data_IF_678875131336
#
_entry.id   IF_678875131336
#
_cell.length_a   1.000
_cell.length_b   1.000
_cell.length_c   1.000
_cell.angle_alpha   90.00
_cell.angle_beta   90.00
_cell.angle_gamma   90.00
#
_symmetry.space_group_name_H-M   'P 1'
#
loop_
_entity.id
_entity.type
_entity.pdbx_description
1 polymer ?
#
# COMPACT_ATOMS: atom_id res chain seq x y z
N UNK A 1 -4.40 16.01 16.97
CA UNK A 1 -5.50 16.31 17.66
C UNK A 1 -6.24 15.47 17.35
N UNK A 2 -6.80 14.46 18.74
CA UNK A 2 -7.89 14.19 19.24
C UNK A 2 -7.69 11.99 18.48
N UNK A 3 -7.38 11.69 19.42
CA UNK A 3 -7.44 10.55 20.95
C UNK A 3 -8.35 9.64 20.66
N UNK A 4 -8.19 8.38 20.75
CA UNK A 4 -8.88 7.28 21.42
C UNK A 4 -8.20 6.43 22.54
N UNK A 5 -9.45 6.85 23.10
CA UNK A 5 -9.44 6.77 24.81
C UNK A 5 -10.16 5.02 24.75
N UNK A 6 -9.54 4.49 25.63
CA UNK A 6 -10.76 3.28 26.08
C UNK A 6 -9.91 3.10 27.87
N UNK A 7 -11.10 2.71 28.48
CA UNK A 7 -10.72 2.85 29.93
C UNK A 7 -11.06 1.36 30.19
N UNK A 8 -10.00 0.86 31.12
CA UNK A 8 -10.18 -0.13 32.18
C UNK A 8 -9.45 -0.66 33.30
N UNK A 9 -10.02 -0.62 33.84
CA UNK A 9 -9.65 -0.20 35.50
C UNK A 9 -8.46 -1.52 35.97
N UNK A 10 -7.43 -1.66 37.08
CA UNK A 10 -7.26 -1.72 38.04
C UNK A 10 -7.20 -3.63 38.54
N UNK A 11 -6.08 -4.60 38.64
CA UNK A 11 -5.62 -5.13 39.08
C UNK A 11 -3.99 -4.96 39.48
N UNK A 12 -3.56 -4.70 40.54
CA UNK A 12 -2.08 -4.29 40.95
C UNK A 12 -1.55 -6.21 41.08
N UNK A 13 -0.26 -6.31 41.00
CA UNK A 13 0.75 -7.16 42.09
C UNK A 13 1.94 -7.32 40.85
N UNK A 14 3.06 -7.06 41.88
CA UNK A 14 4.62 -8.02 41.99
C UNK A 14 5.84 -7.55 41.25
N UNK A 15 6.49 -6.67 41.51
CA UNK A 15 7.83 -6.58 41.09
C UNK A 15 8.73 -7.67 41.33
N UNK A 16 9.36 -7.69 40.74
CA UNK A 16 10.97 -8.66 40.71
C UNK A 16 11.62 -8.33 39.97
N UNK A 17 13.09 -7.37 40.01
CA UNK A 17 14.47 -7.63 39.17
C UNK A 17 15.19 -8.76 39.64
N UNK A 18 15.88 -9.09 38.29
CA UNK A 18 17.45 -9.56 38.78
C UNK A 18 18.20 -8.71 37.74
N UNK A 19 19.56 -8.06 38.32
CA UNK A 19 20.90 -7.86 37.82
C UNK A 19 21.49 -7.94 36.38
N UNK A 20 21.83 -6.98 36.03
CA UNK A 20 23.19 -7.33 35.01
C UNK A 20 24.15 -8.41 35.64
N UNK A 21 25.08 -8.29 35.02
CA UNK A 21 26.79 -8.06 34.50
C UNK A 21 27.46 -7.87 33.20
N UNK A 22 27.94 -6.30 32.64
CA UNK A 22 28.92 -6.21 32.50
C UNK A 22 29.90 -7.07 31.91
N UNK A 23 30.73 -7.23 31.34
CA UNK A 23 31.65 -5.72 30.54
C UNK A 23 32.51 -6.24 28.94
N UNK A 24 32.98 -5.61 28.00
CA UNK A 24 34.10 -5.73 27.23
C UNK A 24 34.01 -7.10 26.12
N UNK A 25 34.25 -6.43 25.47
CA UNK A 25 35.57 -5.84 24.70
C UNK A 25 35.64 -5.77 22.95
N UNK A 26 36.41 -5.10 22.45
CA UNK A 26 36.57 -5.00 20.92
C UNK A 26 37.52 -5.86 20.45
N UNK A 27 37.62 -6.64 19.29
CA UNK A 27 38.80 -6.61 18.18
C UNK A 27 37.87 -7.10 16.44
N UNK A 28 38.10 -6.09 15.96
CA UNK A 28 39.09 -6.54 14.32
C UNK A 28 38.90 -7.39 13.65
N UNK A 29 39.11 -7.14 12.64
CA UNK A 29 38.55 -7.82 10.99
C UNK A 29 39.62 -9.15 10.95
N UNK A 30 39.12 -9.70 10.30
CA UNK A 30 40.17 -10.96 9.16
C UNK A 30 39.02 -11.05 8.17
N UNK A 31 39.19 -10.57 7.15
CA UNK A 31 39.24 -11.56 6.06
C UNK A 31 39.92 -12.75 5.75
N UNK A 32 38.92 -14.06 5.47
CA UNK A 32 39.25 -15.20 4.61
C UNK A 32 38.65 -15.58 3.47
N UNK A 33 38.75 -15.40 2.92
CA UNK A 33 38.17 -16.50 1.32
C UNK A 33 37.89 -17.87 1.54
N UNK A 34 37.05 -18.26 1.10
CA UNK A 34 37.19 -20.00 0.94
C UNK A 34 36.06 -20.46 -0.04
N UNK A 35 35.89 -20.76 -1.22
CA UNK A 35 35.36 -21.74 -2.28
C UNK A 35 34.90 -23.04 -1.03
N UNK A 36 33.97 -23.32 -1.22
CA UNK A 36 33.17 -25.08 -1.47
C UNK A 36 32.19 -25.18 -1.22
N UNK A 37 31.08 -25.56 -1.99
CA UNK A 37 30.05 -27.18 -1.54
C UNK A 37 28.87 -26.63 -1.34
N UNK A 38 27.87 -26.33 -1.83
CA UNK A 38 26.90 -26.67 -1.82
C UNK A 38 26.08 -27.70 -1.04
N UNK A 39 25.45 -27.36 -0.17
CA UNK A 39 24.36 -28.17 0.48
C UNK A 39 22.96 -27.77 1.23
N UNK A 40 22.07 -28.25 -0.10
CA UNK A 40 20.79 -28.19 -0.20
C UNK A 40 20.20 -27.88 1.63
N UNK A 41 19.44 -26.88 1.86
CA UNK A 41 18.56 -27.14 2.84
C UNK A 41 17.21 -25.88 2.47
N UNK A 42 16.16 -26.57 2.16
CA UNK A 42 14.39 -26.90 1.90
C UNK A 42 14.25 -25.78 3.32
N UNK A 43 14.36 -24.54 3.77
CA UNK A 43 13.95 -23.87 4.99
C UNK A 43 12.49 -23.39 4.21
N UNK A 44 11.13 -23.89 5.41
CA UNK A 44 10.12 -23.45 4.96
C UNK A 44 9.42 -22.31 4.99
N UNK A 45 8.94 -21.79 4.64
CA UNK A 45 8.56 -19.98 4.77
C UNK A 45 7.15 -20.23 5.33
N UNK A 46 7.44 -19.35 6.07
CA UNK A 46 5.61 -19.03 7.11
C UNK A 46 4.95 -18.18 5.94
N UNK A 47 4.10 -19.48 6.07
CA UNK A 47 2.70 -18.77 4.98
C UNK A 47 2.22 -17.18 5.67
N UNK A 48 1.77 -16.39 4.32
CA UNK A 48 1.42 -15.22 5.21
C UNK A 48 -0.98 -15.73 4.38
N UNK A 49 -1.07 -15.23 5.83
CA UNK A 49 -2.74 -15.18 6.01
C UNK A 49 -2.94 -14.54 4.82
N UNK A 50 -3.37 -14.34 3.72
CA UNK A 50 -4.42 -13.84 2.32
C UNK A 50 -6.01 -13.79 3.15
N UNK A 51 -6.33 -12.57 3.41
CA UNK A 51 -7.99 -12.54 3.40
C UNK A 51 -9.04 -12.72 2.24
N UNK A 52 -8.89 -13.72 2.26
CA UNK A 52 -9.97 -13.93 1.07
C UNK A 52 -11.65 -13.19 1.49
N UNK A 53 -11.85 -11.92 0.74
CA UNK A 53 -13.20 -11.57 1.17
C UNK A 53 -13.95 -12.32 -0.83
N UNK A 54 -14.86 -13.19 -0.54
CA UNK A 54 -16.17 -13.63 -1.26
C UNK A 54 -16.56 -12.25 -1.56
N UNK A 55 -16.90 -11.83 -3.05
CA UNK A 55 -18.00 -11.53 -3.83
C UNK A 55 -18.98 -12.62 -4.11
N UNK A 56 -20.13 -13.02 -3.67
CA UNK A 56 -21.12 -13.79 -4.16
C UNK A 56 -22.14 -13.04 -4.64
N UNK A 57 -22.53 -13.15 -5.95
CA UNK A 57 -24.25 -13.10 -6.18
C UNK A 57 -24.91 -14.43 -5.97
N UNK A 58 -25.49 -14.59 -5.62
CA UNK A 58 -26.75 -15.77 -5.58
C UNK A 58 -27.48 -16.17 -6.39
N UNK A 59 -27.19 -16.50 -7.49
CA UNK A 59 -28.74 -17.74 -8.14
C UNK A 59 -27.77 -18.82 -8.85
N UNK A 60 -29.26 -19.85 -7.77
CA UNK A 60 -29.25 -21.33 -7.80
C UNK A 60 -28.69 -21.97 -9.32
N UNK A 61 -28.34 -23.34 -9.34
CA UNK A 61 -29.14 -24.23 -9.53
C UNK A 61 -27.79 -25.66 -9.76
N UNK A 62 -28.01 -26.90 -9.52
CA UNK A 62 -27.30 -28.04 -8.76
C UNK A 62 -27.06 -28.74 -10.70
N UNK A 63 -25.21 -29.60 -10.08
CA UNK A 63 -25.04 -30.44 -11.46
C UNK A 63 -24.87 -30.24 -12.62
N UNK A 64 -23.10 -30.11 -12.73
CA UNK A 64 -22.68 -30.47 -13.50
C UNK A 64 -21.07 -31.06 -12.73
N UNK A 65 -20.41 -32.48 -13.10
CA UNK A 65 -19.08 -32.30 -12.53
C UNK A 65 -18.22 -32.17 -13.26
N UNK A 66 -17.99 -30.71 -13.72
CA UNK A 66 -16.77 -30.15 -15.05
C UNK A 66 -15.60 -29.83 -13.78
N UNK A 67 -14.25 -30.41 -13.93
CA UNK A 67 -13.40 -29.79 -13.78
C UNK A 67 -13.23 -28.54 -13.43
N UNK A 68 -13.38 -28.25 -12.36
CA UNK A 68 -13.02 -26.76 -12.59
C UNK A 68 -11.81 -26.21 -12.50
N UNK A 69 -11.45 -25.48 -13.40
CA UNK A 69 -10.53 -24.09 -13.75
C UNK A 69 -10.50 -23.68 -11.99
N UNK A 70 -9.41 -23.57 -11.51
CA UNK A 70 -9.05 -22.80 -10.02
C UNK A 70 -10.12 -21.33 -10.36
N UNK A 71 -11.77 -21.13 -9.86
CA UNK A 71 -12.24 -19.73 -10.45
C UNK A 71 -11.40 -18.90 -9.68
N UNK A 72 -10.51 -18.07 -10.87
CA UNK A 72 -9.89 -17.22 -11.11
C UNK A 72 -10.56 -16.07 -9.98
N UNK A 73 -10.26 -15.47 -8.35
CA UNK A 73 -11.22 -14.94 -7.87
C UNK A 73 -10.54 -13.22 -7.73
N UNK A 74 -11.18 -12.26 -7.47
CA UNK A 74 -10.80 -10.50 -7.61
C UNK A 74 -9.99 -11.03 -6.18
N UNK A 75 -8.97 -10.04 -5.97
CA UNK A 75 -7.83 -9.88 -4.89
C UNK A 75 -7.44 -8.72 -4.75
N UNK A 76 -7.88 -8.65 -3.26
CA UNK A 76 -7.09 -7.05 -2.46
C UNK A 76 -6.04 -7.14 -1.79
N UNK A 77 -4.54 -6.63 -2.41
CA UNK A 77 -3.30 -6.77 -1.57
C UNK A 77 -3.32 -5.31 -1.02
N UNK A 78 -2.73 -5.92 0.60
CA UNK A 78 -2.88 -4.45 1.15
C UNK A 78 -0.94 -3.81 0.89
N UNK A 79 -1.29 -2.56 0.19
CA UNK A 79 0.28 -2.12 -0.30
C UNK A 79 0.71 -1.58 1.04
N UNK A 80 0.17 -1.27 1.73
CA UNK A 80 0.97 -0.26 2.88
C UNK A 80 -0.67 -0.18 3.81
N UNK A 81 -0.25 -0.19 5.64
CA UNK A 81 -1.52 -0.04 6.64
C UNK A 81 -1.02 1.10 7.39
N UNK A 82 -0.08 1.54 7.53
CA UNK A 82 1.05 2.75 8.13
C UNK A 82 -0.30 3.99 8.04
N UNK A 83 0.46 4.74 9.15
CA UNK A 83 -0.14 6.25 9.27
C UNK A 83 0.69 7.11 8.17
N UNK A 84 0.41 8.18 7.76
CA UNK A 84 1.02 9.23 7.01
C UNK A 84 2.63 9.17 7.22
N UNK A 85 2.85 9.16 8.37
CA UNK A 85 4.36 8.80 8.70
C UNK A 85 5.38 7.43 8.60
N UNK A 86 4.36 6.70 8.65
CA UNK A 86 4.72 5.11 7.98
C UNK A 86 5.41 4.69 9.55
N UNK A 87 5.64 3.37 9.79
CA UNK A 87 5.97 2.79 10.40
C UNK A 87 7.10 2.13 10.42
N UNK A 88 8.72 2.15 11.22
CA UNK A 88 9.08 2.85 12.01
C UNK A 88 9.36 4.64 11.98
N UNK A 89 9.17 5.65 12.29
CA UNK A 89 9.47 6.65 12.53
C UNK A 89 10.10 6.82 12.90
N UNK A 90 11.25 7.53 12.27
CA UNK A 90 12.87 8.19 12.27
C UNK A 90 13.01 8.64 14.15
N UNK A 91 12.05 9.92 14.15
CA UNK A 91 11.95 10.15 15.56
C UNK A 91 11.79 9.50 16.37
N UNK A 92 11.17 8.22 16.41
CA UNK A 92 10.68 7.52 17.87
C UNK A 92 12.66 6.48 17.70
N UNK A 93 13.10 6.43 16.76
CA UNK A 93 14.10 5.08 16.97
C UNK A 93 15.61 6.26 17.03
N UNK A 94 15.77 7.26 16.87
CA UNK A 94 16.77 8.44 17.06
C UNK A 94 16.47 8.89 18.39
N UNK A 95 15.72 9.50 19.23
CA UNK A 95 15.35 9.72 20.53
C UNK A 95 16.03 8.90 21.46
N UNK A 96 16.75 9.73 22.37
CA UNK A 96 17.42 9.35 22.95
C UNK A 96 17.06 9.13 24.75
N UNK A 97 16.33 9.41 24.85
CA UNK A 97 16.04 9.35 26.14
C UNK A 97 14.51 7.95 26.34
N UNK A 98 13.63 7.97 25.03
CA UNK A 98 12.76 7.25 25.10
C UNK A 98 12.79 5.92 23.85
N UNK A 99 13.01 4.48 23.69
CA UNK A 99 12.83 3.34 22.84
C UNK A 99 11.22 3.33 22.69
N UNK A 100 11.22 3.26 21.91
CA UNK A 100 9.66 2.95 21.27
C UNK A 100 9.52 1.25 20.55
N UNK A 101 8.88 0.54 21.27
CA UNK A 101 8.99 -1.10 21.20
C UNK A 101 8.36 -1.17 20.14
N UNK A 102 7.14 -0.60 19.42
CA UNK A 102 7.39 -0.65 18.08
C UNK A 102 7.78 -0.28 16.85
N UNK A 103 8.21 0.71 16.97
CA UNK A 103 9.41 1.21 16.05
C UNK A 103 10.71 -0.16 15.96
N UNK A 104 11.07 0.07 17.15
CA UNK A 104 12.47 -0.76 17.66
C UNK A 104 11.75 -2.42 16.78
N UNK A 105 11.06 -3.37 17.43
CA UNK A 105 10.77 -4.23 16.22
C UNK A 105 10.17 -4.00 14.61
N UNK A 106 9.73 -2.49 14.25
CA UNK A 106 9.76 -2.21 12.72
C UNK A 106 10.77 -2.84 12.10
N UNK A 107 12.04 -2.38 12.59
CA UNK A 107 13.19 -2.03 11.71
C UNK A 107 13.59 -3.54 11.35
N UNK A 108 13.18 -4.91 12.49
CA UNK A 108 13.17 -5.99 12.20
C UNK A 108 12.81 -7.00 10.78
N UNK A 109 13.56 -7.52 9.88
CA UNK A 109 13.38 -7.71 8.59
C UNK A 109 11.56 -8.36 8.94
N UNK A 110 10.84 -8.10 7.92
CA UNK A 110 10.06 -8.62 7.90
C UNK A 110 9.02 -9.13 8.57
N UNK A 111 8.84 -7.93 9.84
CA UNK A 111 8.53 -7.55 11.10
C UNK A 111 6.80 -6.69 10.86
N UNK A 112 5.54 -7.33 11.37
CA UNK A 112 4.78 -6.87 10.70
C UNK A 112 4.37 -5.73 11.47
N UNK A 113 5.59 -4.94 12.28
CA UNK A 113 5.01 -3.81 12.77
C UNK A 113 5.69 -2.45 11.39
N UNK A 114 6.34 -2.79 10.44
CA UNK A 114 6.72 -2.39 9.05
C UNK A 114 6.01 -1.94 8.63
N UNK A 115 4.88 -0.91 8.28
CA UNK A 115 3.78 -0.16 7.53
C UNK A 115 4.23 1.06 7.21
N UNK A 116 3.80 0.94 5.90
CA UNK A 116 3.90 1.57 4.62
C UNK A 116 2.91 2.80 4.45
N UNK A 117 2.59 3.64 3.77
CA UNK A 117 1.22 4.49 3.96
C UNK A 117 0.19 3.51 3.33
N UNK A 118 -1.02 3.93 4.05
CA UNK A 118 -2.10 2.81 3.71
C UNK A 118 -2.58 3.03 1.88
N UNK A 119 -2.55 2.07 1.39
CA UNK A 119 -2.88 2.03 0.23
C UNK A 119 -3.81 0.67 -0.02
N UNK A 120 -4.30 0.32 -1.07
CA UNK A 120 -4.48 -1.03 -1.37
C UNK A 120 -4.39 -1.31 -2.86
N UNK A 121 -4.34 -2.84 -3.70
CA UNK A 121 -4.04 -2.85 -4.77
C UNK A 121 -5.09 -3.96 -5.22
N UNK A 122 -6.42 -3.75 -5.78
CA UNK A 122 -7.72 -4.11 -6.25
C UNK A 122 -7.14 -5.04 -7.50
N UNK A 123 -6.99 -6.56 -7.66
CA UNK A 123 -6.87 -7.76 -8.68
C UNK A 123 -8.00 -7.98 -8.97
N UNK A 124 -8.52 -6.92 -10.14
CA UNK A 124 -10.27 -7.03 -10.42
C UNK A 124 -10.65 -8.00 -11.75
N UNK A 125 -10.55 -9.45 -12.00
CA UNK A 125 -11.09 -10.17 -12.55
C UNK A 125 -12.22 -9.74 -13.48
N UNK A 126 -11.92 -9.54 -14.55
CA UNK A 126 -13.54 -9.14 -15.85
C UNK A 126 -13.10 -10.15 -16.88
N UNK A 127 -14.39 -10.29 -18.20
CA UNK A 127 -13.87 -11.07 -19.43
C UNK A 127 -12.94 -10.62 -20.18
N UNK A 128 -12.43 -9.70 -20.08
CA UNK A 128 -10.78 -9.79 -20.86
C UNK A 128 -9.54 -9.30 -19.88
N UNK A 129 -9.51 -10.01 -18.91
CA UNK A 129 -8.39 -10.29 -18.09
C UNK A 129 -8.42 -9.59 -16.91
N UNK A 130 -6.84 -9.59 -16.19
CA UNK A 130 -7.04 -8.85 -14.95
C UNK A 130 -6.87 -7.84 -15.21
N UNK A 131 -7.32 -6.34 -13.83
CA UNK A 131 -7.54 -5.17 -14.04
C UNK A 131 -6.67 -5.04 -12.69
N UNK A 132 -5.51 -3.90 -12.59
CA UNK A 132 -4.67 -3.56 -11.38
C UNK A 132 -5.09 -2.49 -11.15
N UNK A 133 -5.88 -2.09 -10.26
CA UNK A 133 -6.61 -1.16 -9.56
C UNK A 133 -5.74 -1.11 -8.50
N UNK A 134 -4.89 0.44 -8.51
CA UNK A 134 -4.47 1.29 -7.00
C UNK A 134 -5.57 1.78 -6.37
N UNK A 135 -5.50 2.12 -4.88
CA UNK A 135 -6.32 3.20 -4.29
C UNK A 135 -5.22 3.51 -3.83
N UNK A 136 -5.10 4.59 -3.92
CA UNK A 136 -3.72 5.98 -3.47
C UNK A 136 -2.23 5.19 -3.82
N UNK A 137 -1.82 6.52 -4.13
CA UNK A 137 0.08 6.22 -4.55
C UNK A 137 0.77 7.04 -3.65
N UNK A 138 0.90 6.70 -2.21
CA UNK A 138 1.15 7.43 -1.13
C UNK A 138 2.62 7.23 -1.60
N UNK A 139 3.82 8.26 -0.80
CA UNK A 139 5.28 8.36 -0.85
C UNK A 139 5.92 7.05 -0.32
N UNK A 140 5.52 5.56 -0.02
CA UNK A 140 5.97 4.41 -0.22
C UNK A 140 5.66 3.56 -0.76
N UNK A 141 4.95 4.18 -2.25
CA UNK A 141 4.55 3.41 -3.09
C UNK A 141 5.69 2.57 -3.82
N UNK A 142 6.69 2.86 -4.15
CA UNK A 142 7.98 2.20 -4.67
C UNK A 142 8.52 1.06 -3.97
N UNK A 143 8.27 1.31 -2.74
CA UNK A 143 8.51 0.19 -1.78
C UNK A 143 7.86 -1.11 -1.67
N UNK A 144 6.81 -0.80 -1.37
CA UNK A 144 5.18 -1.55 -1.76
C UNK A 144 5.03 -2.10 -2.79
N UNK A 145 5.75 -1.74 -4.21
CA UNK A 145 5.80 -1.85 -5.71
C UNK A 145 6.44 -2.96 -6.09
N UNK A 146 7.80 -2.84 -5.64
CA UNK A 146 9.12 -3.64 -5.17
C UNK A 146 8.76 -4.98 -4.01
N UNK A 147 7.96 -4.98 -3.25
CA UNK A 147 7.96 -5.95 -2.60
C UNK A 147 6.74 -6.95 -3.49
N UNK A 148 5.31 -5.96 -3.71
CA UNK A 148 4.02 -6.85 -3.96
C UNK A 148 4.26 -7.17 -5.41
N UNK A 149 4.59 -6.12 -6.42
CA UNK A 149 4.44 -6.55 -7.94
C UNK A 149 5.06 -7.85 -8.22
N UNK A 150 6.57 -8.32 -8.15
CA UNK A 150 6.88 -9.33 -8.32
C UNK A 150 6.70 -10.46 -7.87
N UNK A 151 5.93 -10.45 -6.61
CA UNK A 151 5.47 -11.91 -5.86
C UNK A 151 4.13 -11.85 -6.25
N UNK A 152 3.46 -11.14 -6.99
CA UNK A 152 1.98 -11.35 -7.54
C UNK A 152 2.14 -11.39 -9.06
N UNK A 153 3.00 -11.47 -9.68
CA UNK A 153 3.17 -11.23 -11.19
C UNK A 153 2.92 -10.22 -11.93
N UNK A 154 2.77 -8.36 -10.71
CA UNK A 154 1.88 -7.99 -11.82
C UNK A 154 3.16 -7.06 -12.69
N UNK A 155 2.77 -6.56 -13.61
CA UNK A 155 3.32 -6.11 -14.40
C UNK A 155 3.02 -4.98 -14.85
N UNK A 156 1.35 -4.35 -15.27
CA UNK A 156 1.00 -3.37 -15.21
C UNK A 156 0.08 -2.48 -14.14
N UNK A 157 0.01 -1.41 -14.32
CA UNK A 157 -1.16 -0.59 -13.24
C UNK A 157 -2.38 0.05 -14.49
N UNK A 158 -3.35 -0.69 -14.27
CA UNK A 158 -4.50 0.06 -15.52
C UNK A 158 -5.03 0.66 -14.87
N UNK A 159 -5.21 1.24 -13.46
CA UNK A 159 -5.79 2.56 -13.06
C UNK A 159 -5.69 2.53 -11.75
N UNK A 160 -4.92 3.99 -11.40
CA UNK A 160 -5.23 4.56 -9.61
C UNK A 160 -6.05 5.70 -9.58
N UNK A 161 -6.61 5.36 -8.11
CA UNK A 161 -7.39 6.14 -7.83
C UNK A 161 -7.34 6.75 -6.35
N UNK A 162 -7.25 8.44 -6.28
CA UNK A 162 -7.16 8.62 -5.65
C UNK A 162 -8.11 9.22 -4.31
N UNK A 163 -8.19 9.06 -2.73
CA UNK A 163 -8.99 9.10 -2.17
C UNK A 163 -8.66 10.82 -1.72
N UNK A 164 -8.00 11.36 -1.72
CA UNK A 164 -7.52 12.63 -1.16
C UNK A 164 -5.76 13.14 -1.47
N UNK A 165 -5.60 14.64 -1.57
CA UNK A 165 -4.73 14.85 -2.28
C UNK A 165 -2.99 15.40 -0.88
N UNK A 166 -3.41 14.42 0.18
CA UNK A 166 -2.27 14.75 0.57
C UNK A 166 -1.38 13.57 0.49
N UNK A 167 -0.05 13.68 0.96
CA UNK A 167 1.32 13.60 0.49
C UNK A 167 1.38 11.93 0.68
N UNK A 168 1.09 10.95 2.09
CA UNK A 168 0.65 9.83 2.00
C UNK A 168 -0.40 9.62 1.69
N UNK A 169 -1.07 10.11 0.15
CA UNK A 169 -1.92 9.18 -0.49
C UNK A 169 -1.20 9.59 -1.84
N UNK A 170 -0.60 10.43 -2.26
CA UNK A 170 -0.34 11.02 -3.63
C UNK A 170 1.10 11.26 -4.03
N UNK A 171 2.21 11.41 -2.95
CA UNK A 171 3.61 11.34 -2.79
C UNK A 171 4.21 10.27 -3.71
N UNK A 172 3.86 9.32 -3.79
CA UNK A 172 4.49 8.91 -5.13
C UNK A 172 4.09 8.77 -6.34
N UNK A 173 3.51 9.33 -7.07
CA UNK A 173 3.14 9.47 -8.56
C UNK A 173 4.16 9.72 -9.26
N UNK A 174 5.53 10.29 -8.78
CA UNK A 174 6.58 10.11 -9.65
C UNK A 174 7.41 8.59 -10.09
N UNK A 175 7.07 8.07 -9.20
CA UNK A 175 7.46 6.83 -8.59
C UNK A 175 6.59 5.91 -10.42
N UNK A 176 5.68 6.24 -10.67
CA UNK A 176 4.92 6.03 -11.69
C UNK A 176 5.43 5.93 -13.19
N UNK A 177 6.57 6.80 -12.95
CA UNK A 177 7.33 7.01 -14.10
C UNK A 177 8.06 5.62 -15.13
N UNK A 178 8.48 4.71 -13.73
CA UNK A 178 8.69 3.42 -14.35
C UNK A 178 7.78 2.80 -14.81
N UNK A 179 6.47 2.70 -14.83
CA UNK A 179 6.04 1.88 -15.73
C UNK A 179 5.35 2.66 -16.90
N UNK A 180 5.23 4.43 -16.88
CA UNK A 180 4.92 4.99 -18.16
C UNK A 180 6.01 4.70 -19.24
N UNK A 181 6.84 5.07 -18.66
CA UNK A 181 8.36 4.94 -19.96
C UNK A 181 8.72 3.68 -20.16
N UNK A 182 8.58 2.59 -19.46
CA UNK A 182 9.23 1.31 -19.92
C UNK A 182 8.02 0.00 -19.91
N UNK A 183 6.76 0.04 -19.42
CA UNK A 183 5.98 -0.97 -19.20
C UNK A 183 4.70 -0.79 -20.16
N UNK A 184 4.09 0.52 -20.18
CA UNK A 184 2.50 0.87 -20.67
C UNK A 184 2.62 2.48 -21.03
N UNK A 185 1.86 2.77 -21.96
CA UNK A 185 1.87 4.39 -22.71
C UNK A 185 1.64 5.51 -21.84
N UNK A 186 0.55 5.25 -20.79
CA UNK A 186 0.12 6.09 -20.00
C UNK A 186 -0.85 5.35 -18.15
N UNK A 187 -0.83 5.91 -17.34
CA UNK A 187 -1.79 5.40 -16.79
C UNK A 187 -2.68 6.34 -16.06
N UNK A 188 -3.94 6.00 -16.42
CA UNK A 188 -5.19 6.61 -16.25
C UNK A 188 -4.89 6.95 -14.36
N UNK A 189 -5.59 8.41 -13.79
CA UNK A 189 -5.88 8.62 -12.30
C UNK A 189 -7.07 9.32 -11.82
N UNK A 190 -7.64 8.59 -11.22
CA UNK A 190 -9.30 8.83 -11.46
C UNK A 190 -9.25 9.88 -10.00
N UNK A 191 -9.69 11.41 -9.57
CA UNK A 191 -9.39 11.76 -8.36
C UNK A 191 -10.77 13.19 -8.58
N UNK A 192 -11.20 13.26 -7.60
CA UNK A 192 -11.91 14.62 -7.91
C UNK A 192 -11.41 15.72 -7.76
N UNK A 193 -11.95 16.76 -8.29
CA UNK A 193 -11.55 18.25 -9.05
C UNK A 193 -11.07 18.63 -7.84
N UNK A 194 -11.39 18.75 -6.42
CA UNK A 194 -10.26 19.57 -5.86
C UNK A 194 -9.25 18.95 -5.38
N UNK A 195 -8.98 17.34 -5.40
CA UNK A 195 -7.67 17.07 -4.99
C UNK A 195 -6.86 17.54 -6.66
N UNK A 196 -7.59 17.33 -7.70
CA UNK A 196 -6.36 17.65 -8.61
C UNK A 196 -5.90 19.10 -9.05
N UNK A 197 -6.69 20.01 -8.15
CA UNK A 197 -6.18 21.61 -7.88
C UNK A 197 -5.42 21.89 -6.64
N UNK A 198 -5.09 20.62 -5.90
CA UNK A 198 -4.30 20.27 -5.00
C UNK A 198 -2.70 19.82 -6.07
N UNK A 199 -2.82 18.77 -6.40
CA UNK A 199 -1.99 18.34 -7.78
C UNK A 199 -1.47 19.41 -8.44
N UNK A 200 -1.98 20.15 -9.01
CA UNK A 200 -1.52 21.12 -10.09
C UNK A 200 -0.94 22.08 -9.43
N UNK A 201 -0.48 22.18 -7.98
CA UNK A 201 0.64 22.62 -7.64
C UNK A 201 1.73 22.11 -7.01
N UNK A 202 1.40 21.12 -6.61
CA UNK A 202 2.50 19.98 -6.03
C UNK A 202 3.45 18.86 -6.63
N UNK A 203 2.85 18.52 -7.72
CA UNK A 203 3.09 17.79 -8.49
C UNK A 203 3.06 18.36 -10.06
N UNK A 204 2.85 19.60 -10.40
CA UNK A 204 2.53 20.24 -11.66
C UNK A 204 3.20 19.75 -12.83
N UNK A 205 4.18 19.51 -12.92
CA UNK A 205 5.02 18.70 -13.99
C UNK A 205 4.80 17.42 -14.48
N UNK A 206 3.83 16.63 -13.89
CA UNK A 206 2.73 15.51 -13.65
C UNK A 206 1.34 15.80 -14.41
N UNK A 207 1.09 16.75 -13.98
CA UNK A 207 -0.93 17.35 -14.31
C UNK A 207 -0.45 18.12 -15.67
N UNK A 208 0.78 18.97 -15.78
CA UNK A 208 0.91 19.71 -17.00
C UNK A 208 2.05 19.98 -17.89
N UNK A 209 2.47 18.46 -18.62
CA UNK A 209 3.23 18.06 -19.27
C UNK A 209 3.66 19.46 -20.24
N UNK A 210 2.91 20.27 -21.02
CA UNK A 210 3.46 21.06 -21.66
C UNK A 210 4.99 21.98 -20.94
N UNK A 211 4.80 22.05 -19.65
CA UNK A 211 5.97 22.64 -18.83
C UNK A 211 7.17 22.04 -19.16
N UNK A 212 7.13 20.69 -20.08
CA UNK A 212 8.28 19.39 -20.00
C UNK A 212 8.99 20.05 -20.69
N UNK A 213 10.51 20.00 -21.33
CA UNK A 213 11.52 20.26 -21.71
C UNK A 213 11.32 19.07 -22.79
N UNK A 214 11.64 19.19 -23.95
CA UNK A 214 11.88 17.61 -25.20
C UNK A 214 12.77 16.82 -23.82
N UNK A 215 12.98 15.40 -24.11
CA UNK A 215 13.30 14.72 -23.72
C UNK A 215 13.62 14.12 -22.52
N UNK A 216 12.78 14.89 -21.11
CA UNK A 216 12.62 14.42 -19.76
C UNK A 216 11.44 13.45 -20.11
N UNK A 217 12.09 12.47 -19.32
CA UNK A 217 11.69 10.94 -18.89
C UNK A 217 10.43 11.61 -17.94
N UNK A 218 9.23 12.09 -18.16
CA UNK A 218 8.66 12.50 -16.89
C UNK A 218 7.04 10.81 -16.90
N UNK A 219 6.29 11.32 -15.52
CA UNK A 219 5.47 9.80 -16.01
C UNK A 219 4.38 10.61 -17.03
N UNK A 220 3.65 9.61 -17.99
CA UNK A 220 2.84 9.89 -18.45
C UNK A 220 0.61 9.39 -18.01
N UNK A 221 0.66 10.86 -17.54
CA UNK A 221 -0.50 10.14 -16.48
C UNK A 221 -1.50 10.84 -17.29
N UNK A 222 -2.95 10.08 -17.23
CA UNK A 222 -4.10 10.88 -17.93
C UNK A 222 -4.85 11.03 -16.61
N UNK A 223 -5.01 12.55 -16.24
CA UNK A 223 -6.11 12.37 -15.10
C UNK A 223 -7.68 13.25 -15.52
N UNK A 224 -8.48 11.69 -15.05
CA UNK A 224 -9.84 11.62 -15.11
C UNK A 224 -10.34 11.93 -13.62
N UNK A 225 -11.89 13.15 -13.78
CA UNK A 225 -12.27 13.74 -12.67
C UNK A 225 -13.83 12.75 -12.51
N UNK A 226 -13.92 12.36 -11.30
CA UNK A 226 -14.79 11.88 -10.19
C UNK A 226 -15.86 12.72 -10.07
N UNK A 227 -17.28 12.64 -10.12
CA UNK A 227 -17.69 13.02 -9.07
C UNK A 227 -17.81 12.55 -7.61
N UNK A 228 -18.12 12.91 -7.03
CA UNK A 228 -17.76 12.54 -5.41
C UNK A 228 -19.44 12.11 -4.57
N UNK A 229 -20.37 12.36 -5.30
CA UNK A 229 -21.75 11.92 -5.22
C UNK A 229 -22.16 10.55 -6.55
N UNK A 230 -21.82 10.20 -7.32
CA UNK A 230 -21.80 9.22 -8.28
C UNK A 230 -20.92 8.46 -8.79
N UNK A 231 -21.13 7.18 -8.93
CA UNK A 231 -20.54 6.25 -9.28
C UNK A 231 -19.62 6.34 -10.39
N UNK A 232 -18.90 5.80 -10.50
CA UNK A 232 -17.86 5.86 -12.20
C UNK A 232 -17.40 4.18 -12.13
N UNK A 233 -16.95 4.11 -13.21
CA UNK A 233 -16.38 2.89 -13.94
C UNK A 233 -15.03 2.75 -13.85
N UNK A 234 -14.30 1.65 -13.69
CA UNK A 234 -12.98 1.44 -13.89
C UNK A 234 -12.77 0.08 -14.51
N UNK A 235 -12.33 -0.19 -16.10
CA UNK A 235 -12.38 -1.16 -16.32
C UNK A 235 -13.41 -2.41 -15.92
N UNK A 236 -14.57 -2.20 -15.93
CA UNK A 236 -15.80 -2.64 -15.66
C UNK A 236 -16.04 -2.77 -13.49
N UNK A 237 -15.27 -2.46 -13.39
CA UNK A 237 -15.76 -2.50 -11.58
C UNK A 237 -16.41 -0.80 -11.76
N UNK A 238 -17.48 -1.01 -11.14
CA UNK A 238 -18.23 -0.11 -10.54
C UNK A 238 -17.90 0.13 -9.39
N UNK A 239 -17.39 1.70 -9.08
CA UNK A 239 -16.90 2.47 -8.02
C UNK A 239 -17.51 3.35 -7.41
N UNK A 240 -18.22 3.01 -6.18
CA UNK A 240 -19.22 3.76 -5.23
C UNK A 240 -18.18 4.59 -4.69
N UNK A 241 -17.81 6.40 -4.77
CA UNK A 241 -17.32 7.78 -3.52
C UNK A 241 -18.25 7.68 -2.71
N UNK A 242 -17.49 7.38 -1.66
CA UNK A 242 -17.81 7.75 -0.34
C UNK A 242 -17.16 8.58 0.34
N UNK A 243 -18.46 10.24 0.18
CA UNK A 243 -17.21 11.36 1.33
C UNK A 243 -17.39 11.14 2.37
N UNK A 244 -16.14 11.60 3.09
CA UNK A 244 -16.18 11.15 4.56
C UNK A 244 -15.70 12.48 5.14
N UNK A 245 -15.68 12.84 6.38
CA UNK A 245 -14.82 14.17 6.79
C UNK A 245 -13.54 13.70 7.30
N UNK A 246 -12.34 14.38 6.82
CA UNK A 246 -11.19 13.64 7.62
C UNK A 246 -9.98 15.29 8.02
N UNK A 247 -10.75 15.24 9.38
CA UNK A 247 -10.60 16.55 10.51
C UNK A 247 -11.24 17.62 9.58
N UNK A 248 -10.79 18.97 10.64
CA UNK A 248 -11.81 20.05 10.30
C UNK A 248 -11.88 20.90 8.77
N UNK A 249 -13.20 20.88 8.24
CA UNK A 249 -12.88 21.84 6.45
C UNK A 249 -12.28 20.82 5.60
N UNK A 250 -11.69 19.58 6.18
CA UNK A 250 -11.34 18.67 5.00
C UNK A 250 -11.91 17.37 4.52
N UNK A 251 -12.21 17.00 3.02
CA UNK A 251 -12.94 16.11 2.92
C UNK A 251 -11.97 14.86 2.47
N UNK A 252 -12.15 13.49 2.38
CA UNK A 252 -11.46 12.58 1.52
C UNK A 252 -12.80 11.64 1.00
N UNK A 253 -12.59 10.63 0.40
CA UNK A 253 -13.41 9.65 -0.15
C UNK A 253 -12.74 8.67 0.59
N UNK A 254 -13.41 7.46 0.44
CA UNK A 254 -13.74 6.29 0.43
C UNK A 254 -14.54 5.97 -0.81
N UNK A 255 -14.37 4.57 -0.66
CA UNK A 255 -14.91 3.59 -2.28
C UNK A 255 -15.84 2.72 -1.46
N UNK A 256 -16.35 2.05 -1.99
CA UNK A 256 -16.98 0.73 -2.63
C UNK A 256 -17.01 0.29 -3.36
N UNK A 257 -17.17 -0.56 -3.55
CA UNK A 257 -16.62 -1.86 -5.12
C UNK A 257 -17.15 -3.45 -4.63
N UNK A 258 -18.13 -3.91 -5.00
CA UNK A 258 -18.60 -5.03 -4.76
C UNK A 258 -19.23 -4.92 -3.34
N UNK A 259 -19.02 -6.05 -2.58
CA UNK A 259 -19.31 -6.09 -1.19
C UNK A 259 -17.72 -5.49 -0.48
N UNK A 260 -16.87 -4.65 -0.90
CA UNK A 260 -15.81 -4.36 -0.14
C UNK A 260 -16.29 -2.52 -0.14
N UNK A 261 -15.99 -2.17 1.02
CA UNK A 261 -15.64 -0.69 1.51
C UNK A 261 -14.50 -0.38 2.05
N UNK A 262 -13.74 0.29 1.06
CA UNK A 262 -12.40 1.00 1.73
C UNK A 262 -12.21 2.50 2.02
N UNK A 263 -12.38 2.86 3.65
CA UNK A 263 -12.33 4.38 3.98
C UNK A 263 -11.24 4.38 4.77
N UNK A 264 -10.26 5.67 4.28
CA UNK A 264 -8.89 6.18 4.59
C UNK A 264 -9.54 7.79 5.59
#
# INVERSE_FOLDING_TARGET
MAAMSAVLSSLGLGTIRPSKPSLSCFNSLRHQTSLLRCHSRITRSPLNRVLQACLRSNYANADDASVSSPQEHSEIVFMGTGTSEGIPRVSCLTNPLKTCSVCTKATEPGNKNRRLNTSILVRYIRPSGTSNILIDCGKFFYHSALRWFPTFGIRTLDAVVITHSHADAIGGLDDLRDWTNNVQPHIPIYTAVRDLEVMKKTHYYLVDTSVIIPGAAVSELEFKIIHEDQPFMVNDLKIIPLPVWHGSNYRSLGFRFGNVCYIR
#
